data_IF_584117048436
#
_entry.id   IF_584117048436
#
_cell.length_a   1.000
_cell.length_b   1.000
_cell.length_c   1.000
_cell.angle_alpha   90.00
_cell.angle_beta   90.00
_cell.angle_gamma   90.00
#
_symmetry.space_group_name_H-M   'P 1'
#
loop_
_entity.id
_entity.type
_entity.pdbx_description
1 polymer ?
#
# COMPACT_ATOMS: atom_id res chain seq x y z
N UNK A 1 6.35 -8.59 4.58
CA UNK A 1 8.04 -8.81 5.25
C UNK A 1 7.43 -8.45 6.87
N UNK A 2 6.70 -7.42 6.91
CA UNK A 2 6.85 -6.50 8.12
C UNK A 2 5.72 -7.31 8.87
N UNK A 3 6.01 -7.68 10.14
CA UNK A 3 5.68 -8.17 11.27
C UNK A 3 4.60 -7.10 12.16
N UNK A 4 3.46 -6.39 12.06
CA UNK A 4 2.57 -5.87 12.80
C UNK A 4 2.40 -5.97 14.52
N UNK A 5 3.81 -4.92 15.33
CA UNK A 5 3.36 -4.65 16.52
C UNK A 5 2.77 -3.57 17.15
N UNK A 6 1.83 -3.50 17.81
CA UNK A 6 1.22 -2.49 18.41
C UNK A 6 0.65 -2.43 19.69
N UNK A 7 0.67 -1.30 20.38
CA UNK A 7 0.62 -1.59 21.88
C UNK A 7 -0.51 0.41 22.08
N UNK A 8 -1.78 -0.09 22.30
CA UNK A 8 -2.78 1.20 22.33
C UNK A 8 -2.88 0.91 23.40
N UNK A 9 -4.19 1.64 23.97
CA UNK A 9 -4.51 2.13 25.55
C UNK A 9 -5.37 0.54 25.77
N UNK A 10 -6.29 0.27 24.74
CA UNK A 10 -7.53 -0.52 24.88
C UNK A 10 -7.00 -1.82 23.86
N UNK A 11 -5.86 -1.69 22.71
CA UNK A 11 -5.80 -2.70 22.23
C UNK A 11 -4.31 -3.08 22.13
N UNK A 12 -3.80 -4.18 22.02
CA UNK A 12 -2.74 -4.83 22.09
C UNK A 12 -2.68 -6.20 20.83
N UNK A 13 -1.68 -5.34 19.50
CA UNK A 13 -1.35 -6.71 18.45
C UNK A 13 -0.19 -6.97 18.40
N UNK A 14 0.32 -8.56 18.17
CA UNK A 14 1.79 -8.70 17.81
C UNK A 14 1.92 -9.89 17.20
N UNK A 15 1.83 -9.73 15.67
CA UNK A 15 1.68 -11.03 14.63
C UNK A 15 3.03 -12.17 14.68
N UNK A 16 3.73 -11.76 15.53
CA UNK A 16 4.98 -12.25 15.81
C UNK A 16 4.68 -13.74 16.44
N UNK A 17 3.64 -14.12 17.34
CA UNK A 17 3.05 -14.86 17.77
C UNK A 17 2.02 -16.04 17.27
N UNK A 18 1.99 -15.45 15.69
CA UNK A 18 0.93 -16.60 14.96
C UNK A 18 1.48 -16.79 13.65
N UNK A 19 2.75 -15.34 13.11
CA UNK A 19 3.12 -15.44 11.53
C UNK A 19 4.45 -15.34 11.73
N UNK A 20 5.02 -16.02 10.58
CA UNK A 20 6.52 -15.92 10.33
C UNK A 20 6.23 -14.47 9.17
N UNK A 21 7.75 -14.21 9.32
CA UNK A 21 7.86 -12.92 8.46
C UNK A 21 8.18 -13.40 7.57
N UNK A 22 8.72 -12.53 6.01
CA UNK A 22 8.24 -13.51 4.79
C UNK A 22 9.98 -12.84 4.63
N UNK A 23 11.08 -13.58 3.52
CA UNK A 23 12.22 -13.95 3.56
C UNK A 23 13.03 -12.87 2.53
N UNK A 24 12.09 -11.69 1.64
CA UNK A 24 12.26 -11.09 0.52
C UNK A 24 10.84 -10.44 -0.19
N UNK A 25 11.29 -9.18 -0.52
CA UNK A 25 9.98 -8.67 -1.12
C UNK A 25 9.87 -9.08 -2.63
N UNK A 26 8.60 -8.85 -2.90
CA UNK A 26 8.30 -9.62 -4.33
C UNK A 26 7.71 -8.87 -5.45
N UNK A 27 7.98 -8.97 -6.32
CA UNK A 27 7.71 -8.28 -7.32
C UNK A 27 7.12 -9.63 -8.53
N UNK A 28 6.33 -9.47 -9.41
CA UNK A 28 5.62 -10.13 -10.38
C UNK A 28 6.03 -9.36 -12.01
N UNK A 29 6.54 -9.77 -13.29
CA UNK A 29 6.31 -9.43 -14.89
C UNK A 29 4.76 -10.42 -15.05
N UNK A 30 3.92 -9.29 -15.85
CA UNK A 30 2.59 -9.87 -15.99
C UNK A 30 1.97 -8.71 -17.15
N UNK A 31 1.52 -9.05 -17.86
CA UNK A 31 1.26 -8.83 -19.60
C UNK A 31 0.66 -7.06 -19.25
N UNK A 32 0.10 -6.98 -18.00
CA UNK A 32 0.13 -5.55 -17.48
C UNK A 32 0.92 -4.79 -16.76
N UNK A 33 2.30 -5.47 -16.94
CA UNK A 33 2.91 -4.36 -16.27
C UNK A 33 3.77 -5.44 -15.00
N UNK A 34 4.39 -4.31 -14.28
CA UNK A 34 4.91 -5.28 -12.91
C UNK A 34 4.30 -4.85 -11.77
N UNK A 35 4.32 -6.00 -11.44
CA UNK A 35 3.32 -5.45 -9.97
C UNK A 35 4.54 -5.90 -8.64
N UNK A 36 3.97 -5.06 -7.74
CA UNK A 36 4.82 -5.25 -6.56
C UNK A 36 3.82 -5.76 -5.06
N UNK A 37 3.97 -6.52 -4.81
CA UNK A 37 3.12 -7.10 -3.84
C UNK A 37 3.54 -6.56 -2.13
N UNK A 38 2.76 -5.88 -1.35
CA UNK A 38 3.40 -5.87 -0.15
C UNK A 38 1.82 -5.93 1.27
N UNK A 39 1.94 -6.21 2.20
CA UNK A 39 0.57 -6.86 3.02
C UNK A 39 0.61 -5.52 3.99
N UNK A 40 -0.34 -4.88 4.76
CA UNK A 40 -0.77 -4.16 4.99
C UNK A 40 0.33 -2.99 5.95
N UNK A 41 0.94 -3.40 7.28
CA UNK A 41 2.25 -3.46 7.81
C UNK A 41 3.05 -2.89 6.93
N UNK A 42 3.65 -3.02 6.10
CA UNK A 42 4.90 -3.08 5.07
C UNK A 42 4.58 -1.77 4.33
N UNK A 43 3.76 -0.78 4.13
CA UNK A 43 3.68 0.22 3.87
C UNK A 43 4.00 1.04 4.34
N UNK A 44 4.41 0.80 5.75
CA UNK A 44 5.58 1.69 6.69
C UNK A 44 6.71 2.09 6.13
N UNK A 45 7.34 0.73 5.71
CA UNK A 45 9.24 0.60 5.15
C UNK A 45 9.26 1.08 3.32
N UNK A 46 9.83 1.73 3.53
CA UNK A 46 9.71 2.36 1.99
C UNK A 46 11.22 1.71 1.51
N UNK A 47 11.91 1.33 2.09
CA UNK A 47 13.48 0.23 2.15
C UNK A 47 12.52 -1.01 0.96
N UNK A 48 11.52 -1.22 1.55
CA UNK A 48 10.97 -2.23 0.55
C UNK A 48 10.54 -2.54 -0.49
N UNK A 49 9.82 -1.43 -1.14
CA UNK A 49 9.37 -0.86 -2.28
C UNK A 49 10.58 -0.26 -2.91
N UNK A 50 11.82 0.44 -2.23
CA UNK A 50 13.53 0.77 -3.04
C UNK A 50 13.90 -0.65 -3.27
N UNK A 51 13.80 -1.79 -2.21
CA UNK A 51 14.66 -2.83 -2.87
C UNK A 51 13.79 -3.75 -4.23
N UNK A 52 12.54 -3.26 -4.54
CA UNK A 52 11.91 -3.96 -5.39
C UNK A 52 12.41 -3.52 -7.00
N UNK A 53 13.74 -2.30 -6.68
CA UNK A 53 13.46 -1.48 -7.72
C UNK A 53 11.89 -1.06 -8.50
N UNK A 54 12.16 -0.44 -10.02
CA UNK A 54 10.96 0.10 -10.52
C UNK A 54 9.61 -0.93 -10.78
N UNK A 55 8.50 -0.50 -10.55
CA UNK A 55 7.64 -1.21 -10.82
C UNK A 55 6.15 -0.46 -11.09
N UNK A 56 4.86 -0.89 -11.65
CA UNK A 56 4.09 -0.27 -12.05
C UNK A 56 2.96 -0.41 -11.47
N UNK A 57 2.47 -1.26 -10.74
CA UNK A 57 1.46 -1.15 -9.44
C UNK A 57 2.18 -2.09 -8.50
N UNK A 58 1.55 -1.40 -7.43
CA UNK A 58 1.70 -1.57 -5.83
C UNK A 58 -0.04 -2.43 -5.86
N UNK A 59 0.36 -3.53 -4.89
CA UNK A 59 -0.91 -4.02 -4.34
C UNK A 59 -0.70 -3.73 -2.34
N UNK A 60 -1.90 -3.58 -1.49
CA UNK A 60 -1.44 -3.78 -0.20
C UNK A 60 -2.86 -3.97 0.73
N UNK A 61 -3.38 -5.28 0.11
CA UNK A 61 -4.03 -5.47 1.08
C UNK A 61 -3.91 -4.99 2.70
N UNK A 62 -5.23 -4.69 3.55
CA UNK A 62 -4.60 -4.14 4.85
C UNK A 62 -5.75 -4.45 5.49
N UNK A 63 -5.60 -4.24 6.94
CA UNK A 63 -6.53 -4.39 8.17
C UNK A 63 -6.28 -3.24 9.06
N UNK A 64 -5.83 -2.12 8.55
CA UNK A 64 -5.85 -1.28 9.90
C UNK A 64 -6.73 -0.82 11.01
N UNK A 65 -6.20 -0.27 12.21
CA UNK A 65 -6.54 -0.20 13.35
C UNK A 65 -7.12 1.03 12.77
N UNK A 66 -8.58 1.52 13.55
CA UNK A 66 -9.00 2.59 12.94
C UNK A 66 -8.06 3.91 13.36
N UNK A 67 -7.37 4.11 14.70
CA UNK A 67 -6.65 5.06 15.09
C UNK A 67 -5.42 5.35 13.79
N UNK A 68 -5.05 4.13 13.74
CA UNK A 68 -3.85 4.17 13.05
C UNK A 68 -4.18 4.19 11.48
N UNK A 69 -5.88 4.10 10.80
CA UNK A 69 -5.93 4.29 9.32
C UNK A 69 -6.35 5.63 9.28
N UNK A 70 -7.22 6.27 10.38
CA UNK A 70 -7.30 7.39 10.29
C UNK A 70 -6.10 8.57 10.06
N UNK A 71 -4.96 8.49 11.13
CA UNK A 71 -3.94 9.58 10.89
C UNK A 71 -2.97 8.62 9.82
N UNK A 72 -2.93 7.54 9.31
CA UNK A 72 -1.90 7.25 8.18
C UNK A 72 -2.59 6.62 6.78
N UNK A 73 -3.16 6.06 7.13
CA UNK A 73 -3.35 5.11 5.96
C UNK A 73 -3.39 5.65 4.45
N UNK A 74 -4.11 7.11 4.44
CA UNK A 74 -4.10 7.80 2.86
C UNK A 74 -2.93 8.44 2.95
N UNK A 75 -2.09 8.98 3.84
CA UNK A 75 -0.61 9.56 3.61
C UNK A 75 0.16 8.57 3.29
N UNK A 76 0.32 7.55 3.58
CA UNK A 76 1.18 6.17 3.37
C UNK A 76 0.94 6.12 1.94
N UNK A 77 -0.19 5.62 1.61
CA UNK A 77 -0.43 5.09 0.47
C UNK A 77 -0.03 5.99 -0.92
N UNK A 78 -0.55 7.26 -0.47
CA UNK A 78 0.30 8.54 -1.61
C UNK A 78 1.32 8.74 -1.49
N UNK A 79 1.88 8.44 -0.39
CA UNK A 79 3.76 8.43 -0.67
C UNK A 79 4.37 7.69 -0.82
N UNK A 80 4.03 6.01 -1.30
CA UNK A 80 3.79 5.36 -2.30
C UNK A 80 3.78 5.24 -3.21
N UNK A 81 2.79 5.66 -4.17
CA UNK A 81 2.32 6.36 -5.33
C UNK A 81 3.31 7.03 -5.86
N UNK A 82 3.64 8.25 -5.21
CA UNK A 82 4.72 9.04 -5.23
C UNK A 82 5.85 9.00 -5.67
N UNK A 83 6.43 8.48 -4.62
CA UNK A 83 7.67 8.43 -4.46
C UNK A 83 8.07 7.32 -5.42
N UNK A 84 7.22 5.73 -6.13
CA UNK A 84 7.64 4.86 -6.58
C UNK A 84 7.28 5.06 -8.13
N UNK A 85 6.66 6.10 -8.34
CA UNK A 85 5.44 6.77 -9.31
C UNK A 85 5.04 5.75 -9.93
N UNK A 86 4.06 4.67 -9.43
CA UNK A 86 3.45 3.64 -9.89
C UNK A 86 1.92 3.96 -9.16
N UNK A 87 1.38 2.95 -9.50
CA UNK A 87 0.16 3.06 -9.06
C UNK A 87 -0.08 2.05 -7.40
N UNK A 88 -1.00 2.41 -6.74
CA UNK A 88 -1.28 2.01 -5.57
C UNK A 88 -3.05 1.31 -5.31
N UNK A 89 -2.99 -0.16 -5.23
CA UNK A 89 -4.25 -0.53 -5.24
C UNK A 89 -4.20 -0.66 -4.04
N UNK A 90 -5.11 -0.77 -2.92
CA UNK A 90 -5.11 -1.12 -1.38
C UNK A 90 -6.54 -1.38 -1.14
N UNK A 91 -7.01 -2.40 -1.82
CA UNK A 91 -8.02 -3.09 -0.93
C UNK A 91 -7.72 -2.94 0.71
N UNK A 92 -8.86 -2.82 1.74
CA UNK A 92 -8.88 -2.65 3.04
C UNK A 92 -10.16 -3.49 3.92
N UNK A 93 -10.29 -4.01 4.72
CA UNK A 93 -11.16 -4.38 5.75
C UNK A 93 -11.65 -3.24 6.31
N UNK A 94 -12.93 -3.60 6.87
CA UNK A 94 -13.73 -2.31 7.27
C UNK A 94 -14.13 -2.56 8.29
N UNK A 95 -15.00 -1.81 9.35
CA UNK A 95 -15.86 -2.48 9.95
C UNK A 95 -15.79 -2.99 11.19
N UNK A 96 -16.56 -3.49 11.71
CA UNK A 96 -16.80 -4.21 13.35
C UNK A 96 -16.69 -5.68 13.04
N UNK A 97 -15.91 -6.42 13.06
CA UNK A 97 -15.56 -7.87 12.94
C UNK A 97 -15.94 -8.56 14.24
N UNK A 98 -16.41 -10.29 14.28
CA UNK A 98 -17.21 -11.10 15.23
C UNK A 98 -15.91 -11.06 16.74
N UNK A 99 -14.86 -10.71 16.57
CA UNK A 99 -13.81 -10.51 17.21
C UNK A 99 -14.24 -9.40 18.49
N UNK A 100 -14.88 -7.98 18.32
CA UNK A 100 -15.33 -6.95 18.20
C UNK A 100 -14.06 -5.98 18.33
N UNK A 101 -13.14 -6.44 17.49
CA UNK A 101 -12.24 -5.43 16.88
C UNK A 101 -13.01 -4.77 16.17
N UNK A 102 -12.17 -3.31 15.05
CA UNK A 102 -12.68 -2.36 14.53
C UNK A 102 -11.81 -2.25 13.52
N UNK A 103 -11.80 -2.18 12.08
CA UNK A 103 -10.60 -1.85 11.15
C UNK A 103 -11.16 -0.66 10.35
N UNK A 104 -10.43 0.04 10.01
CA UNK A 104 -10.70 1.63 9.08
C UNK A 104 -11.03 1.44 7.66
N UNK A 105 -11.50 0.52 7.29
CA UNK A 105 -11.48 0.41 5.86
C UNK A 105 -10.85 0.79 4.98
N UNK A 106 -11.76 2.28 3.90
CA UNK A 106 -11.02 3.03 2.98
C UNK A 106 -10.25 2.55 1.56
N UNK A 107 -10.82 1.64 1.64
CA UNK A 107 -10.41 0.48 0.44
C UNK A 107 -9.92 1.72 -0.59
N UNK A 108 -8.81 2.13 -1.84
CA UNK A 108 -8.60 2.94 -2.47
C UNK A 108 -7.91 2.68 -2.98
N UNK A 109 -7.52 3.42 -4.72
CA UNK A 109 -6.83 3.41 -5.83
C UNK A 109 -6.61 4.92 -6.19
N UNK A 110 -4.74 4.88 -6.17
CA UNK A 110 -4.11 6.03 -6.61
C UNK A 110 -2.90 5.78 -7.62
N UNK A 111 -3.12 7.27 -8.58
CA UNK A 111 -2.69 6.94 -9.41
C UNK A 111 -0.64 7.18 -9.01
N UNK A 112 -0.46 7.36 -10.50
CA UNK A 112 1.17 7.51 -9.93
C UNK A 112 2.18 8.94 -9.46
N UNK A 113 0.89 9.53 -9.50
CA UNK A 113 1.04 11.38 -9.30
C UNK A 113 0.51 11.51 -8.02
N UNK A 114 0.10 10.70 -7.16
CA UNK A 114 -0.79 10.40 -5.96
C UNK A 114 -1.81 11.18 -6.24
N UNK A 115 -2.78 11.22 -7.07
CA UNK A 115 -4.02 11.38 -7.20
C UNK A 115 -5.05 10.13 -7.12
N UNK A 116 -5.86 10.47 -6.09
CA UNK A 116 -6.86 9.28 -5.41
C UNK A 116 -8.18 9.36 -6.66
N UNK A 117 -7.80 8.01 -7.32
CA UNK A 117 -9.05 8.10 -8.21
C UNK A 117 -10.19 7.36 -7.96
N UNK A 118 -10.00 6.61 -6.66
CA UNK A 118 -11.43 6.32 -6.20
C UNK A 118 -11.40 5.75 -4.79
N UNK A 119 -12.26 5.93 -3.78
CA UNK A 119 -12.10 5.25 -2.49
C UNK A 119 -13.15 4.81 -1.89
N UNK A 120 -13.12 4.10 -1.46
CA UNK A 120 -14.42 3.09 -0.55
C UNK A 120 -14.24 3.43 0.45
N UNK A 121 -14.87 4.12 1.65
CA UNK A 121 -14.65 4.44 3.17
C UNK A 121 -14.50 3.37 4.06
N UNK A 122 -16.36 2.48 3.97
CA UNK A 122 -16.88 1.30 4.36
C UNK A 122 -17.70 0.70 3.69
N UNK A 123 -18.37 -0.52 4.09
CA UNK A 123 -19.20 -1.15 3.63
C UNK A 123 -18.89 -1.95 2.42
N UNK A 124 -19.43 -3.02 2.26
CA UNK A 124 -19.18 -4.01 0.81
C UNK A 124 -18.85 -3.25 -0.23
N UNK A 125 -18.25 -3.42 -0.93
CA UNK A 125 -18.10 -3.10 -2.59
C UNK A 125 -17.03 -3.00 -3.63
N UNK A 126 -16.97 -2.46 -4.36
CA UNK A 126 -15.65 -2.43 -5.41
C UNK A 126 -15.44 -0.81 -5.89
N UNK A 127 -13.79 -1.02 -6.07
CA UNK A 127 -13.36 1.09 -6.78
C UNK A 127 -12.62 0.17 -7.52
N UNK A 128 -12.96 0.87 -8.66
CA UNK A 128 -12.58 0.81 -10.48
C UNK A 128 -12.39 1.79 -10.38
N UNK A 129 -10.74 1.30 -11.43
CA UNK A 129 -10.28 2.49 -11.99
C UNK A 129 -9.36 2.20 -13.35
N UNK A 130 -8.66 2.72 -14.05
CA UNK A 130 -8.20 2.35 -15.32
C UNK A 130 -6.65 2.50 -14.85
N UNK A 131 -5.82 1.44 -15.29
CA UNK A 131 -4.34 1.36 -14.98
C UNK A 131 -3.87 1.56 -16.69
N UNK A 132 -3.67 3.34 -16.59
CA UNK A 132 -2.49 3.31 -18.18
C UNK A 132 -1.25 3.62 -17.68
N UNK A 133 -0.28 1.94 -18.25
CA UNK A 133 1.22 2.70 -18.07
C UNK A 133 1.95 3.57 -18.76
N UNK A 134 1.14 4.08 -19.65
CA UNK A 134 1.59 5.31 -20.65
C UNK A 134 1.48 6.69 -19.51
N UNK A 135 0.47 6.81 -18.55
CA UNK A 135 0.52 7.40 -17.65
C UNK A 135 1.58 7.21 -16.44
N UNK A 136 2.00 6.02 -16.33
CA UNK A 136 3.54 5.84 -15.28
C UNK A 136 4.81 6.13 -15.98
N UNK A 137 4.56 6.23 -17.39
CA UNK A 137 5.91 6.70 -18.39
C UNK A 137 6.24 8.06 -18.50
N UNK A 138 4.77 8.56 -18.79
CA UNK A 138 4.77 10.32 -18.20
C UNK A 138 5.43 11.26 -17.34
N UNK A 139 4.15 10.36 -15.77
CA UNK A 139 5.13 11.12 -14.19
C UNK A 139 6.89 10.76 -14.67
N UNK A 140 7.32 9.50 -15.00
CA UNK A 140 8.68 9.44 -15.11
C UNK A 140 9.86 9.87 -15.83
N UNK A 141 9.15 10.47 -16.74
CA UNK A 141 9.68 11.44 -17.61
C UNK A 141 9.60 12.37 -17.76
N UNK A 142 9.12 13.38 -16.61
CA UNK A 142 8.28 14.33 -16.76
C UNK A 142 9.16 14.50 -15.11
N UNK A 143 9.51 13.76 -14.23
CA UNK A 143 9.83 13.97 -12.90
C UNK A 143 10.84 13.38 -12.56
N UNK A 144 12.02 12.97 -13.02
CA UNK A 144 12.64 11.13 -13.04
C UNK A 144 13.46 11.11 -11.48
N UNK A 145 12.59 11.03 -10.49
CA UNK A 145 13.23 11.30 -9.25
C UNK A 145 13.75 9.50 -8.75
N UNK A 146 13.48 8.64 -9.45
CA UNK A 146 14.01 7.10 -9.26
C UNK A 146 15.03 6.90 -9.83
N UNK A 147 15.27 7.76 -10.98
CA UNK A 147 16.87 8.02 -11.49
C UNK A 147 18.01 9.01 -10.84
N UNK A 148 17.37 9.89 -10.28
CA UNK A 148 18.14 11.09 -9.70
C UNK A 148 18.47 10.28 -7.89
N UNK A 149 18.17 9.39 -7.79
CA UNK A 149 18.98 8.41 -6.70
C UNK A 149 20.16 8.17 -6.03
N UNK A 150 21.05 8.34 -5.02
CA UNK A 150 22.25 8.70 -5.15
C UNK A 150 22.71 7.72 -4.11
N UNK A 151 21.52 7.11 -3.04
CA UNK A 151 21.80 5.87 -1.86
C UNK A 151 21.28 4.53 -2.31
N UNK A 152 21.59 3.68 -2.33
CA UNK A 152 21.27 1.98 -2.87
C UNK A 152 21.24 0.98 -1.88
#
# INVERSE_FOLDING_TARGET
MHLFRFEGRDERHDESRTLQAGDGPVALATPFGRLALSVCYDVRFPELYRALGEFDALFVPSAFTVPTGAAHWETLLRTRAIENQAYVVAPAQGGLHPTGRRTYGHSMIIDPWGDVLGVRPEGEGIVLADMDLERVREVRARLPANLNRRLH
#
